data_IF_134162960889
#
_entry.id   IF_134162960889
#
_cell.length_a   1.000
_cell.length_b   1.000
_cell.length_c   1.000
_cell.angle_alpha   90.00
_cell.angle_beta   90.00
_cell.angle_gamma   90.00
#
_symmetry.space_group_name_H-M   'P 1'
#
loop_
_entity.id
_entity.type
_entity.pdbx_description
1 polymer ?
#
# COMPACT_ATOMS: atom_id res chain seq x y z
N UNK A 1 3.37 4.46 -0.96
CA UNK A 1 2.00 5.65 -1.08
C UNK A 1 1.77 6.18 -0.05
N UNK A 2 2.20 7.73 0.59
CA UNK A 2 2.66 8.21 1.60
C UNK A 2 2.37 9.83 1.70
N UNK A 3 0.76 10.06 0.64
CA UNK A 3 0.58 11.53 0.77
C UNK A 3 -0.28 11.85 2.05
N UNK A 4 -1.07 10.97 3.17
CA UNK A 4 -1.53 10.86 3.50
C UNK A 4 -1.94 12.33 4.88
N UNK A 5 -2.59 12.49 5.50
CA UNK A 5 -2.63 13.35 6.87
C UNK A 5 -2.16 12.79 8.00
N UNK A 6 -3.05 11.25 7.82
CA UNK A 6 -2.12 10.58 9.38
C UNK A 6 -2.80 11.17 10.79
N UNK A 7 -4.12 11.41 10.74
CA UNK A 7 -4.73 12.22 11.32
C UNK A 7 -5.60 11.37 12.65
N UNK A 8 -5.47 9.95 12.39
CA UNK A 8 -5.75 8.86 13.52
C UNK A 8 -4.51 9.29 14.63
N UNK A 9 -3.39 9.61 14.27
CA UNK A 9 -2.40 9.58 15.14
C UNK A 9 -2.37 11.27 16.33
N UNK A 10 -3.33 11.96 16.07
CA UNK A 10 -3.34 13.09 16.92
C UNK A 10 -2.27 14.12 16.87
N UNK A 11 -1.66 14.22 17.97
CA UNK A 11 -0.44 15.22 18.28
C UNK A 11 1.26 14.44 17.75
N UNK A 12 1.10 13.43 17.68
CA UNK A 12 2.33 12.43 17.17
C UNK A 12 2.30 13.10 15.87
N UNK A 13 1.51 13.39 14.97
CA UNK A 13 1.59 13.40 13.54
C UNK A 13 1.58 14.75 12.84
N UNK A 14 1.50 15.84 13.92
CA UNK A 14 1.12 17.21 14.17
C UNK A 14 2.63 17.42 13.26
N UNK A 15 3.54 17.54 13.55
CA UNK A 15 5.21 17.85 12.71
C UNK A 15 6.01 16.85 11.85
N UNK A 16 5.33 15.48 12.29
CA UNK A 16 6.34 14.53 11.44
C UNK A 16 4.88 13.74 10.33
N UNK A 17 5.31 12.87 9.51
CA UNK A 17 3.30 12.55 8.65
C UNK A 17 4.13 11.01 8.85
N UNK A 18 2.77 10.24 8.89
CA UNK A 18 2.42 9.21 9.29
C UNK A 18 3.32 7.94 8.97
N UNK A 19 4.00 7.66 7.86
CA UNK A 19 4.95 6.58 7.46
C UNK A 19 6.79 7.02 8.53
N UNK A 20 6.62 8.30 8.91
CA UNK A 20 7.66 8.54 10.13
C UNK A 20 7.95 8.16 11.57
N UNK A 21 6.26 7.77 11.99
CA UNK A 21 5.95 7.52 13.23
C UNK A 21 6.76 6.40 13.21
N UNK A 22 7.74 6.18 14.36
CA UNK A 22 8.35 5.02 15.35
C UNK A 22 8.08 3.64 15.65
N UNK A 23 8.17 2.24 15.05
CA UNK A 23 7.68 1.82 15.47
C UNK A 23 9.08 0.51 15.95
N UNK A 24 9.14 0.14 16.87
CA UNK A 24 10.67 -0.22 17.48
C UNK A 24 12.20 0.70 17.35
N UNK A 25 11.31 2.30 17.45
CA UNK A 25 12.70 2.84 17.47
C UNK A 25 13.29 3.28 16.00
N UNK A 26 12.66 2.65 15.12
CA UNK A 26 12.77 2.82 13.36
C UNK A 26 11.54 3.79 12.96
N UNK A 27 11.72 4.76 11.95
CA UNK A 27 10.57 5.05 11.50
C UNK A 27 10.02 3.91 10.45
N UNK A 28 8.55 3.59 10.22
CA UNK A 28 8.02 2.58 9.28
C UNK A 28 8.53 2.95 7.83
N UNK A 29 8.67 4.15 7.53
CA UNK A 29 8.76 4.44 5.91
C UNK A 29 10.51 3.73 5.65
N UNK A 30 11.19 4.09 6.67
CA UNK A 30 12.69 3.50 6.91
C UNK A 30 12.63 2.11 6.74
N UNK A 31 11.70 1.49 7.99
CA UNK A 31 11.77 0.07 7.41
C UNK A 31 11.48 -0.80 6.42
N UNK A 32 10.32 -0.08 5.49
CA UNK A 32 10.37 -0.49 4.78
C UNK A 32 10.85 -0.42 3.60
N UNK A 33 11.66 1.09 3.40
CA UNK A 33 12.95 1.30 2.50
C UNK A 33 13.96 0.23 2.84
N UNK A 34 14.66 -0.12 3.69
CA UNK A 34 15.55 -0.79 4.02
C UNK A 34 15.21 -2.53 3.39
N UNK A 35 13.69 -3.01 4.09
CA UNK A 35 13.36 -4.18 3.40
C UNK A 35 13.36 -4.39 2.22
N UNK A 36 13.02 -3.41 0.59
CA UNK A 36 12.65 -3.28 -0.20
C UNK A 36 14.43 -3.54 -0.42
N UNK A 37 15.14 -2.24 0.04
CA UNK A 37 16.65 -2.52 -0.79
C UNK A 37 17.45 -4.32 -0.38
N UNK A 38 17.35 -4.61 0.51
CA UNK A 38 17.51 -5.94 1.06
C UNK A 38 16.64 -6.86 0.40
N UNK A 39 15.72 -7.04 -0.37
CA UNK A 39 15.19 -7.68 -1.63
C UNK A 39 15.34 -7.22 -2.86
N UNK A 40 16.51 -6.75 -2.87
CA UNK A 40 17.16 -6.23 -4.33
C UNK A 40 16.32 -5.17 -5.10
N UNK A 41 14.85 -4.25 -4.40
CA UNK A 41 14.69 -3.52 -5.12
C UNK A 41 15.96 -2.13 -5.10
N UNK A 42 15.80 -1.72 -6.82
CA UNK A 42 16.91 -0.46 -6.88
C UNK A 42 16.33 0.56 -7.35
N UNK A 43 14.79 0.76 -7.34
CA UNK A 43 14.50 1.88 -7.40
C UNK A 43 13.02 1.94 -6.62
N UNK A 44 12.70 3.29 -5.61
CA UNK A 44 12.02 3.32 -4.74
C UNK A 44 10.84 4.88 -5.40
N UNK A 45 9.87 4.96 -5.45
CA UNK A 45 9.17 5.93 -5.57
C UNK A 45 8.12 6.42 -4.66
N UNK A 46 8.81 7.29 -3.75
CA UNK A 46 7.35 7.50 -2.78
C UNK A 46 6.34 8.84 -3.51
N UNK A 47 4.97 8.56 -3.39
CA UNK A 47 4.07 9.13 -3.72
C UNK A 47 4.08 9.94 -2.29
N UNK A 48 4.13 11.83 -2.22
CA UNK A 48 4.00 12.24 -0.92
C UNK A 48 3.25 13.28 -1.19
N UNK A 49 2.64 13.91 -0.08
CA UNK A 49 1.73 14.86 0.40
C UNK A 49 2.30 15.59 1.57
N UNK A 50 1.17 15.62 2.65
CA UNK A 50 2.02 15.96 4.21
C UNK A 50 3.45 16.06 4.43
N UNK A 51 3.88 16.89 5.11
CA UNK A 51 5.28 17.37 5.48
C UNK A 51 6.15 15.92 3.94
N UNK A 52 6.22 16.34 2.75
CA UNK A 52 6.72 15.83 1.80
C UNK A 52 8.37 16.18 2.16
N UNK A 53 8.92 17.16 2.45
CA UNK A 53 10.52 17.45 3.25
C UNK A 53 10.66 16.22 3.64
N UNK A 54 10.07 15.65 4.55
CA UNK A 54 10.60 14.66 5.43
C UNK A 54 11.02 13.59 4.88
N UNK A 55 10.04 13.37 3.53
CA UNK A 55 10.43 12.19 2.49
C UNK A 55 11.95 12.03 1.61
N UNK A 56 11.42 13.79 1.36
CA UNK A 56 12.51 14.17 0.67
C UNK A 56 14.30 14.33 0.89
N UNK A 57 14.48 14.29 2.66
CA UNK A 57 15.27 14.13 2.89
C UNK A 57 15.76 12.87 2.97
N UNK A 58 15.05 12.00 3.04
CA UNK A 58 16.02 10.41 3.10
C UNK A 58 17.01 10.31 1.90
N UNK A 59 16.54 10.81 0.83
CA UNK A 59 17.35 10.78 -0.35
C UNK A 59 18.86 11.40 -0.18
N UNK A 60 18.91 11.63 0.96
CA UNK A 60 20.25 12.46 1.41
C UNK A 60 21.28 10.54 2.04
N UNK A 61 20.49 9.46 2.27
CA UNK A 61 20.90 8.54 2.59
C UNK A 61 20.75 7.16 2.20
N UNK A 62 19.81 7.47 1.21
CA UNK A 62 18.92 6.58 0.46
C UNK A 62 18.35 7.00 -1.51
N UNK A 63 19.85 7.26 -2.00
CA UNK A 63 19.92 7.76 -3.43
C UNK A 63 18.84 6.83 -4.59
N UNK A 64 18.33 5.49 -3.69
CA UNK A 64 17.45 5.25 -4.67
C UNK A 64 15.92 5.47 -4.74
N UNK A 65 15.73 6.26 -3.70
CA UNK A 65 14.48 7.35 -3.07
C UNK A 65 14.41 8.12 -4.28
N UNK A 66 13.04 8.22 -5.29
CA UNK A 66 12.83 9.50 -5.88
C UNK A 66 11.22 9.50 -4.90
N UNK A 67 10.93 11.16 -5.30
CA UNK A 67 9.67 11.54 -4.29
C UNK A 67 8.88 12.04 -5.64
N UNK A 68 7.13 11.76 -5.57
CA UNK A 68 6.48 12.38 -6.45
C UNK A 68 5.64 13.28 -5.60
N UNK A 69 5.22 14.85 -5.42
CA UNK A 69 4.19 15.50 -4.62
C UNK A 69 3.02 15.09 -5.42
N UNK A 70 2.00 14.93 -4.71
CA UNK A 70 0.63 15.07 -4.94
C UNK A 70 -0.15 15.98 -4.42
N UNK A 71 -0.24 17.27 -5.35
CA UNK A 71 -0.90 18.41 -4.96
C UNK A 71 -2.06 18.70 -4.25
N UNK A 72 -2.98 17.93 -4.34
CA UNK A 72 -4.13 17.71 -4.30
C UNK A 72 -4.76 16.82 -3.04
N UNK A 73 -3.19 16.41 -2.34
CA UNK A 73 -3.18 14.85 -1.13
C UNK A 73 -4.41 15.42 -0.28
N UNK A 74 -4.63 16.64 0.34
CA UNK A 74 -5.65 16.90 1.56
C UNK A 74 -7.25 16.68 0.58
N UNK A 75 -7.54 16.86 -0.65
CA UNK A 75 -8.67 17.25 -1.14
C UNK A 75 -9.10 15.99 -1.96
N UNK A 76 -7.97 15.02 -1.97
CA UNK A 76 -7.81 13.59 -2.84
C UNK A 76 -7.80 12.72 -1.98
N UNK A 77 -7.65 11.25 -2.60
CA UNK A 77 -7.49 9.74 -1.78
C UNK A 77 -6.14 9.48 -2.54
N UNK A 78 -6.05 8.02 -2.27
CA UNK A 78 -4.89 7.41 -2.74
C UNK A 78 -4.58 6.97 -4.25
N UNK A 79 -5.87 6.49 -4.97
CA UNK A 79 -6.14 6.84 -6.14
C UNK A 79 -5.33 7.82 -7.10
N UNK A 80 -5.42 8.97 -6.50
CA UNK A 80 -4.86 10.21 -6.87
C UNK A 80 -3.45 10.42 -6.84
N UNK A 81 -3.08 10.20 -5.51
CA UNK A 81 -1.62 10.34 -5.44
C UNK A 81 -0.94 8.80 -6.47
N UNK A 82 -1.58 8.05 -6.63
CA UNK A 82 -1.04 6.65 -7.31
C UNK A 82 -1.45 7.13 -9.17
N UNK A 83 -2.25 7.94 -9.61
CA UNK A 83 -2.60 8.40 -10.74
C UNK A 83 -1.29 9.45 -10.85
N UNK A 84 -0.92 10.35 -10.24
CA UNK A 84 0.43 11.42 -10.10
C UNK A 84 1.51 11.06 -10.25
N UNK A 85 1.80 9.57 -9.96
CA UNK A 85 3.44 8.86 -10.13
C UNK A 85 3.30 8.69 -11.44
N UNK A 86 2.01 8.43 -12.35
CA UNK A 86 2.21 7.67 -13.88
C UNK A 86 3.53 8.11 -14.12
N UNK A 87 4.11 9.47 -14.53
CA UNK A 87 5.23 9.84 -15.26
C UNK A 87 6.75 8.98 -14.82
N UNK A 88 6.82 9.02 -13.65
CA UNK A 88 7.91 8.74 -12.55
C UNK A 88 7.83 7.25 -12.62
N UNK A 89 7.04 6.19 -12.44
CA UNK A 89 6.56 4.66 -12.81
C UNK A 89 6.94 4.48 -14.49
N UNK A 90 6.36 5.11 -15.40
CA UNK A 90 6.49 4.91 -16.97
C UNK A 90 6.09 3.77 -17.41
N UNK A 91 7.06 2.94 -17.78
CA UNK A 91 6.44 1.49 -18.44
C UNK A 91 7.26 0.29 -17.49
N UNK A 92 7.26 0.11 -16.12
CA UNK A 92 7.87 -0.19 -15.69
C UNK A 92 6.30 -1.32 -14.50
N UNK A 93 6.81 -2.39 -14.62
CA UNK A 93 6.05 -3.45 -13.24
C UNK A 93 6.65 -2.83 -12.17
N UNK A 94 5.73 -3.06 -11.13
CA UNK A 94 6.25 -2.28 -9.94
C UNK A 94 5.67 -3.44 -8.57
N UNK A 95 6.25 -3.09 -7.44
CA UNK A 95 5.63 -3.18 -6.07
C UNK A 95 4.78 -2.34 -5.85
N UNK A 96 3.13 -1.77 -5.40
CA UNK A 96 2.70 -1.14 -4.53
C UNK A 96 2.81 -0.90 -2.87
N UNK A 97 3.19 -0.25 -2.31
CA UNK A 97 3.03 -0.42 -0.77
C UNK A 97 2.20 0.56 -0.12
N UNK A 98 1.70 0.34 0.88
CA UNK A 98 1.25 1.55 1.74
C UNK A 98 2.29 1.81 3.16
N UNK A 99 2.61 2.97 3.24
CA UNK A 99 3.54 3.60 4.15
C UNK A 99 3.24 3.26 5.52
N UNK A 100 2.24 2.69 6.51
CA UNK A 100 2.17 2.56 7.46
C UNK A 100 2.21 1.14 8.05
N UNK A 101 3.14 -0.03 7.14
CA UNK A 101 2.96 -1.01 7.84
C UNK A 101 4.28 -1.54 8.39
N UNK A 102 4.50 -2.40 9.04
CA UNK A 102 5.37 -3.17 9.33
C UNK A 102 5.26 -4.83 8.99
N UNK A 103 5.99 -5.37 8.53
CA UNK A 103 5.75 -6.29 7.69
C UNK A 103 7.36 -7.50 7.75
N UNK A 104 7.30 -8.53 7.39
CA UNK A 104 8.64 -9.33 7.38
C UNK A 104 8.81 -9.71 5.69
N UNK A 105 10.35 -9.87 5.88
CA UNK A 105 10.90 -9.83 4.34
C UNK A 105 9.49 -10.86 2.78
N UNK A 106 9.22 -12.15 3.61
CA UNK A 106 8.82 -12.57 2.69
C UNK A 106 7.73 -12.01 2.04
N UNK A 107 6.82 -11.04 2.75
CA UNK A 107 5.55 -10.18 2.04
C UNK A 107 6.38 -9.92 0.82
N UNK A 108 7.85 -9.58 0.16
CA UNK A 108 7.79 -8.60 -0.85
C UNK A 108 8.51 -10.15 -1.54
N UNK A 109 9.34 -10.90 -1.07
CA UNK A 109 9.48 -11.98 -1.74
C UNK A 109 8.23 -12.93 -2.30
N UNK A 110 7.70 -12.86 -1.81
CA UNK A 110 6.20 -13.98 -1.97
C UNK A 110 5.64 -13.24 -3.10
N UNK A 111 5.06 -12.10 -3.83
CA UNK A 111 4.99 -11.11 -4.68
C UNK A 111 6.25 -11.34 -5.90
N UNK A 112 7.36 -10.99 -5.70
CA UNK A 112 8.40 -11.16 -6.40
C UNK A 112 8.64 -12.84 -6.88
N UNK A 113 8.33 -13.31 -6.30
CA UNK A 113 8.62 -15.12 -6.56
C UNK A 113 7.06 -15.63 -7.41
N UNK A 114 5.83 -14.96 -7.26
CA UNK A 114 4.76 -15.13 -7.90
C UNK A 114 4.51 -15.03 -9.30
N UNK A 115 3.86 -16.14 -9.89
CA UNK A 115 4.11 -16.30 -11.75
C UNK A 115 2.74 -15.25 -11.67
N UNK A 116 2.25 -14.55 -11.22
CA UNK A 116 1.17 -13.52 -11.31
C UNK A 116 1.91 -11.99 -12.20
N UNK A 117 1.28 -11.69 -12.89
CA UNK A 117 1.72 -10.28 -13.82
C UNK A 117 1.03 -9.93 -12.52
N UNK A 118 -0.20 -9.45 -11.91
CA UNK A 118 -0.23 -8.78 -11.25
C UNK A 118 -0.80 -9.03 -10.15
N UNK A 119 -1.09 -8.59 -9.00
CA UNK A 119 -1.48 -9.93 -7.49
C UNK A 119 -1.45 -8.82 -6.40
N UNK A 120 -2.45 -9.30 -5.59
CA UNK A 120 -3.00 -8.53 -4.37
C UNK A 120 -2.23 -9.77 -3.09
N UNK A 121 -1.69 -9.04 -2.46
CA UNK A 121 -1.00 -10.23 -1.23
C UNK A 121 -2.20 -9.76 -0.18
N UNK A 122 -3.00 -11.02 0.54
CA UNK A 122 -3.55 -11.13 1.44
C UNK A 122 -2.87 -12.17 2.68
N UNK A 123 -4.11 -12.21 3.64
CA UNK A 123 -3.04 -13.15 4.74
C UNK A 123 -4.78 -13.67 5.29
N UNK A 124 -4.79 -15.03 5.95
CA UNK A 124 -5.76 -14.90 7.06
C UNK A 124 -6.12 -14.00 7.97
N UNK A 125 -7.54 -13.48 8.03
CA UNK A 125 -7.91 -12.55 8.90
C UNK A 125 -7.73 -12.74 10.21
N UNK A 126 -6.92 -11.64 10.70
CA UNK A 126 -6.40 -11.82 11.91
C UNK A 126 -7.04 -10.29 12.69
N UNK A 127 -7.20 -9.11 12.14
CA UNK A 127 -8.03 -8.33 12.79
C UNK A 127 -9.92 -7.99 12.57
N UNK A 128 -10.76 -7.16 12.75
CA UNK A 128 -12.00 -7.84 13.17
C UNK A 128 -12.35 -6.30 12.99
N UNK A 129 -11.68 -5.61 12.62
CA UNK A 129 -12.04 -3.93 12.83
C UNK A 129 -11.20 -2.73 11.44
N UNK A 130 -12.06 -2.07 10.98
CA UNK A 130 -10.83 -0.96 10.18
C UNK A 130 -10.33 -1.84 9.01
N UNK A 131 -10.15 -3.18 8.60
CA UNK A 131 -9.25 -3.73 7.41
C UNK A 131 -10.59 -3.72 6.22
N UNK A 132 -9.85 -4.07 5.09
CA UNK A 132 -10.34 -4.21 3.75
C UNK A 132 -10.32 -5.83 3.86
N UNK A 133 -11.16 -6.68 3.77
CA UNK A 133 -11.93 -8.04 3.22
C UNK A 133 -11.63 -8.32 2.09
N UNK A 134 -11.20 -9.49 1.35
CA UNK A 134 -11.00 -9.58 -0.08
C UNK A 134 -11.48 -10.88 -0.33
N UNK A 135 -12.46 -10.77 -1.94
CA UNK A 135 -13.13 -12.10 -1.96
C UNK A 135 -12.58 -12.78 -3.36
N UNK A 136 -12.38 -13.96 -3.55
CA UNK A 136 -11.43 -14.40 -4.98
C UNK A 136 -12.20 -15.53 -5.52
N UNK A 137 -12.19 -15.83 -6.32
CA UNK A 137 -12.59 -17.24 -6.99
C UNK A 137 -11.69 -18.29 -7.03
N UNK A 138 -12.47 -19.22 -7.73
CA UNK A 138 -11.49 -20.66 -7.76
C UNK A 138 -10.11 -20.55 -7.97
N UNK A 139 -9.81 -19.82 -9.11
CA UNK A 139 -8.56 -19.28 -9.62
C UNK A 139 -8.12 -18.45 -9.14
N UNK A 140 -8.32 -17.65 -8.29
CA UNK A 140 -7.73 -16.78 -7.57
C UNK A 140 -7.54 -15.45 -8.02
N UNK A 141 -8.60 -15.01 -8.72
CA UNK A 141 -8.84 -13.96 -9.45
C UNK A 141 -9.82 -13.12 -8.50
N UNK A 142 -9.82 -12.18 -8.16
CA UNK A 142 -10.26 -11.02 -7.54
C UNK A 142 -11.88 -10.69 -7.74
N UNK A 143 -12.60 -10.90 -7.03
CA UNK A 143 -14.35 -10.63 -7.17
C UNK A 143 -14.63 -9.62 -6.18
N UNK A 144 -14.38 -9.40 -5.15
CA UNK A 144 -14.56 -8.33 -4.19
C UNK A 144 -13.79 -7.77 -3.26
N UNK A 145 -13.85 -6.40 -3.15
CA UNK A 145 -13.31 -6.13 -1.64
C UNK A 145 -13.71 -5.22 -0.78
N UNK A 146 -14.28 -5.36 0.18
CA UNK A 146 -15.07 -4.21 1.49
C UNK A 146 -14.33 -4.64 2.78
N UNK A 147 -14.83 -3.42 3.40
CA UNK A 147 -14.86 -3.54 4.49
C UNK A 147 -15.73 -3.75 5.37
N UNK A 148 -16.82 -4.20 5.12
CA UNK A 148 -17.96 -4.76 5.63
C UNK A 148 -17.56 -6.39 5.23
N UNK A 149 -17.47 -7.50 6.45
CA UNK A 149 -17.05 -8.77 6.41
C UNK A 149 -17.96 -9.43 5.99
N UNK A 150 -19.25 -8.62 6.01
CA UNK A 150 -20.51 -9.67 6.33
C UNK A 150 -20.96 -9.25 4.37
N UNK A 151 -20.70 -8.49 4.19
CA UNK A 151 -21.02 -8.42 2.85
C UNK A 151 -20.56 -8.85 1.76
N UNK A 152 -19.15 -10.14 1.77
CA UNK A 152 -18.65 -10.82 1.24
C UNK A 152 -18.70 -11.52 2.26
N UNK A 153 -17.89 -12.85 1.03
CA UNK A 153 -17.34 -14.40 1.49
C UNK A 153 -15.73 -14.25 1.89
N UNK A 154 -15.13 -13.80 2.59
CA UNK A 154 -13.51 -13.40 2.93
C UNK A 154 -12.75 -14.57 2.50
N UNK A 155 -11.78 -14.62 1.94
CA UNK A 155 -10.65 -15.39 1.26
C UNK A 155 -9.70 -14.87 2.37
N UNK A 156 -9.29 -13.64 2.81
CA UNK A 156 -8.60 -12.90 3.84
C UNK A 156 -8.89 -11.77 4.24
N UNK A 157 -8.05 -10.77 4.62
CA UNK A 157 -7.59 -9.73 4.59
C UNK A 157 -6.53 -8.64 3.22
N UNK A 158 -6.32 -7.75 3.51
CA UNK A 158 -5.78 -6.92 2.71
C UNK A 158 -4.50 -6.67 3.45
N UNK A 159 -3.46 -6.73 2.79
CA UNK A 159 -1.99 -6.54 3.43
C UNK A 159 -2.03 -4.97 3.11
N UNK A 160 -2.30 -4.55 2.14
CA UNK A 160 -1.68 -3.17 1.57
C UNK A 160 -0.22 -2.77 0.58
N UNK A 161 0.01 -4.82 0.39
CA UNK A 161 0.90 -4.58 -0.78
C UNK A 161 0.52 -5.09 -2.07
N UNK A 162 0.95 -5.17 -2.84
CA UNK A 162 0.80 -5.28 -3.99
C UNK A 162 1.59 -5.42 -5.05
N UNK A 163 1.58 -6.89 -6.58
CA UNK A 163 2.44 -6.38 -7.68
C UNK A 163 1.38 -6.35 -8.66
N UNK A 164 2.21 -4.92 -9.05
CA UNK A 164 1.48 -4.60 -10.34
C UNK A 164 1.81 -4.54 -11.31
N UNK A 165 1.44 -4.86 -12.87
CA UNK A 165 1.87 -4.84 -14.02
C UNK A 165 1.54 -3.61 -14.57
N UNK A 166 2.75 -2.89 -15.35
CA UNK A 166 2.30 -1.97 -16.34
C UNK A 166 1.45 -2.14 -17.06
N UNK A 167 0.75 -2.88 -17.53
CA UNK A 167 -0.45 -3.34 -18.11
C UNK A 167 -1.96 -2.79 -17.60
N UNK A 168 -1.74 -3.44 -16.26
CA UNK A 168 -2.91 -3.04 -15.53
C UNK A 168 -2.97 -2.09 -14.92
N UNK A 169 -1.80 -1.38 -14.41
CA UNK A 169 -1.61 0.01 -14.24
C UNK A 169 -1.89 1.17 -15.54
N UNK A 170 -1.75 0.62 -16.31
CA UNK A 170 -2.27 1.44 -17.38
C UNK A 170 -3.54 1.35 -17.62
N UNK A 171 -4.40 0.55 -17.25
CA UNK A 171 -6.01 0.31 -17.02
C UNK A 171 -6.82 1.29 -16.19
N UNK A 172 -6.17 1.05 -14.77
CA UNK A 172 -6.14 2.06 -14.02
C UNK A 172 -5.66 4.04 -14.28
N UNK A 173 -4.94 3.89 -15.29
CA UNK A 173 -4.42 5.07 -15.34
C UNK A 173 -5.40 5.93 -16.38
N UNK A 174 -6.03 5.11 -17.25
CA UNK A 174 -7.13 5.36 -18.10
C UNK A 174 -8.24 6.00 -18.01
N UNK A 175 -8.63 5.03 -16.96
CA UNK A 175 -10.23 4.46 -16.07
C UNK A 175 -10.58 5.59 -15.31
N UNK A 176 -9.06 5.71 -14.59
CA UNK A 176 -9.36 6.73 -13.47
C UNK A 176 -9.40 8.10 -13.80
N UNK A 177 -8.58 8.59 -14.96
CA UNK A 177 -8.32 9.71 -15.44
C UNK A 177 -9.78 10.47 -16.43
N UNK A 178 -10.48 9.94 -16.39
CA UNK A 178 -11.60 9.87 -17.35
C UNK A 178 -12.76 10.57 -16.16
N UNK A 179 -12.44 10.13 -14.81
CA UNK A 179 -13.91 9.85 -13.47
C UNK A 179 -12.50 11.11 -12.09
N UNK A 180 -11.69 11.34 -12.42
CA UNK A 180 -10.64 11.76 -11.33
C UNK A 180 -11.51 13.11 -10.68
N UNK A 181 -12.12 14.15 -11.66
CA UNK A 181 -12.82 15.30 -11.16
C UNK A 181 -14.22 15.29 -10.81
N UNK A 182 -14.90 14.17 -10.69
CA UNK A 182 -15.89 13.62 -10.37
C UNK A 182 -15.87 12.52 -9.00
N UNK A 183 -14.81 11.92 -9.24
CA UNK A 183 -14.14 10.67 -7.94
C UNK A 183 -13.01 11.02 -7.26
N UNK A 184 -12.87 12.17 -6.71
CA UNK A 184 -11.33 12.35 -6.10
C UNK A 184 -11.39 12.00 -5.18
N UNK A 185 -12.19 11.11 -4.12
CA UNK A 185 -12.14 10.58 -3.09
C UNK A 185 -11.86 9.13 -3.08
N UNK A 186 -11.84 8.45 -4.41
CA UNK A 186 -11.41 7.28 -4.90
C UNK A 186 -10.22 6.26 -4.26
N UNK A 187 -10.33 5.57 -3.58
CA UNK A 187 -8.99 4.59 -2.92
C UNK A 187 -8.87 3.76 -4.26
N UNK A 188 -7.65 3.51 -4.60
CA UNK A 188 -7.08 2.60 -4.74
C UNK A 188 -7.26 1.66 -4.83
N UNK A 189 -7.95 0.60 -3.67
CA UNK A 189 -8.43 -0.76 -3.83
C UNK A 189 -9.75 -0.58 -4.88
N UNK A 190 -10.54 -0.07 -4.35
CA UNK A 190 -11.45 0.01 -5.60
C UNK A 190 -11.39 0.10 -6.56
N UNK A 191 -10.16 0.90 -7.09
CA UNK A 191 -10.12 1.17 -8.45
C UNK A 191 -9.78 0.04 -9.03
N UNK A 192 -8.65 -1.18 -8.34
CA UNK A 192 -7.83 -2.35 -8.58
C UNK A 192 -9.11 -3.04 -8.57
N UNK A 193 -10.09 -3.13 -7.82
CA UNK A 193 -11.33 -3.57 -7.84
C UNK A 193 -11.87 -3.66 -9.14
N UNK A 194 -12.66 -2.31 -9.45
CA UNK A 194 -12.90 -2.14 -10.85
C UNK A 194 -12.27 -2.65 -11.77
N UNK A 195 -11.10 -2.48 -11.94
CA UNK A 195 -10.18 -2.32 -13.23
C UNK A 195 -10.12 -4.09 -13.07
N UNK A 196 -10.21 -4.90 -12.14
CA UNK A 196 -10.18 -6.39 -12.13
C UNK A 196 -11.31 -7.05 -12.64
N UNK A 197 -12.70 -6.47 -12.46
CA UNK A 197 -13.95 -6.87 -13.02
C UNK A 197 -14.26 -6.26 -14.02
N UNK A 198 -13.70 -5.39 -14.76
CA UNK A 198 -14.35 -5.11 -16.05
C UNK A 198 -13.29 -4.74 -17.02
N UNK A 199 -11.81 -4.54 -17.00
CA UNK A 199 -11.26 -4.51 -18.25
C UNK A 199 -9.92 -5.76 -18.29
N UNK A 200 -9.39 -5.82 -16.98
CA UNK A 200 -8.53 -6.91 -16.87
C UNK A 200 -8.12 -7.61 -15.72
N UNK A 201 -7.97 -8.69 -15.21
CA UNK A 201 -7.85 -9.87 -13.91
C UNK A 201 -7.21 -9.42 -13.33
N UNK A 202 -6.95 -9.11 -12.09
CA UNK A 202 -6.14 -9.12 -10.97
C UNK A 202 -6.12 -10.46 -9.84
N UNK A 203 -5.00 -11.12 -9.90
CA UNK A 203 -4.86 -12.36 -9.40
C UNK A 203 -5.04 -11.79 -7.18
N UNK A 204 -4.99 -13.01 -6.60
CA UNK A 204 -5.05 -12.67 -5.74
C UNK A 204 -4.15 -13.69 -4.92
N UNK A 205 -2.72 -13.21 -3.86
CA UNK A 205 -2.24 -13.89 -3.27
C UNK A 205 -1.99 -14.06 -2.14
N UNK A 206 -2.73 -15.44 -1.47
CA UNK A 206 -2.79 -15.89 -0.02
C UNK A 206 -1.23 -15.91 0.50
N UNK A 207 -1.12 -15.73 1.73
CA UNK A 207 0.08 -16.08 2.28
C UNK A 207 -0.27 -16.28 3.91
N UNK A 208 -0.31 -17.53 3.81
CA UNK A 208 -0.38 -18.06 5.35
C UNK A 208 0.69 -17.52 6.39
N UNK A 209 0.80 -17.43 8.02
CA UNK A 209 1.63 -16.47 8.74
C UNK A 209 2.57 -15.99 8.26
N UNK A 210 1.47 -14.76 7.30
CA UNK A 210 3.11 -13.65 7.26
C UNK A 210 2.67 -12.96 8.61
N UNK A 211 4.10 -12.41 8.87
CA UNK A 211 4.09 -11.32 10.35
C UNK A 211 4.18 -9.95 9.53
N UNK A 212 2.73 -9.30 9.70
CA UNK A 212 3.13 -8.31 9.69
C UNK A 212 1.48 -7.37 10.23
N UNK A 213 2.08 -6.00 9.81
CA UNK A 213 0.54 -5.09 11.14
C UNK A 213 0.16 -3.82 10.12
N UNK A 214 -0.58 -3.37 10.13
CA UNK A 214 -1.02 -1.68 9.98
C UNK A 214 -0.92 -1.26 10.98
N UNK A 215 -0.87 0.03 10.74
CA UNK A 215 -0.59 0.88 12.43
C UNK A 215 -1.18 2.13 12.10
N UNK A 216 -2.36 2.30 12.54
CA UNK A 216 -3.09 3.29 12.16
C UNK A 216 -3.36 4.42 13.37
N UNK A 217 -3.36 4.11 14.44
CA UNK A 217 -3.43 4.82 15.35
C UNK A 217 -2.26 4.21 17.09
N UNK A 218 -2.37 5.21 18.09
CA UNK A 218 -1.71 5.04 18.94
C UNK A 218 -1.66 3.07 19.68
N UNK A 219 -3.11 2.78 19.60
CA UNK A 219 -2.92 1.01 19.92
C UNK A 219 -3.06 0.69 19.25
N UNK A 220 -2.56 0.72 17.78
CA UNK A 220 -1.96 -0.16 16.72
C UNK A 220 -0.38 -0.39 17.16
N UNK A 221 0.40 1.04 17.22
CA UNK A 221 1.67 0.92 17.50
C UNK A 221 2.12 0.10 18.88
N UNK A 222 1.10 0.43 19.70
CA UNK A 222 1.33 -0.56 20.88
C UNK A 222 1.00 -1.71 20.46
N UNK A 223 0.55 -2.36 20.31
CA UNK A 223 -0.02 -4.04 19.79
C UNK A 223 1.27 -4.39 19.15
N UNK A 224 1.41 -3.59 17.74
CA UNK A 224 2.55 -3.71 16.87
C UNK A 224 4.10 -4.27 17.96
N UNK A 225 4.56 -3.16 18.13
CA UNK A 225 5.54 -2.91 19.43
C UNK A 225 5.92 -4.62 20.34
N UNK A 226 4.57 -4.76 20.63
CA UNK A 226 4.79 -5.96 22.02
C UNK A 226 4.41 -7.05 20.97
N UNK A 227 3.68 -7.38 19.78
CA UNK A 227 3.66 -8.66 19.43
C UNK A 227 3.96 -9.03 18.09
N UNK A 228 4.53 -7.66 17.52
CA UNK A 228 5.51 -8.49 16.06
C UNK A 228 6.60 -7.71 15.74
N UNK A 229 7.03 -6.77 16.57
CA UNK A 229 8.52 -6.05 15.84
C UNK A 229 9.56 -7.17 16.36
N UNK A 230 9.32 -7.42 17.66
CA UNK A 230 10.45 -8.80 18.00
C UNK A 230 10.44 -9.69 17.71
N UNK A 231 9.32 -10.20 16.41
CA UNK A 231 9.42 -11.39 15.41
C UNK A 231 10.16 -11.32 13.76
N UNK A 232 9.74 -9.79 13.54
CA UNK A 232 10.42 -9.16 12.35
C UNK A 232 11.73 -9.22 12.41
#
# INVERSE_FOLDING_TARGET
MAAGLGTRFGRQTENIPKGFVEAGGKPMVVRSVETLLVCGISRIIIGTGYKKEAYEALRGRYPQIECVFSPRYAETNSMYTLYNMREAIGAEDFLLLESDLVYERKAITSLMDCEYASAMLITPVTKFQDQYYVEKDADNILVDCSTDKEAIHPAGELVGIHKISNAFYRCMCEDYGAKAEEQPKLGYEYELLHVSLTITSMNVLKVDGLLWYEIDDEADLEYAEKHILDML
#
